data_IF_018909313308
#
_entry.id   IF_018909313308
#
_cell.length_a   1.000
_cell.length_b   1.000
_cell.length_c   1.000
_cell.angle_alpha   90.00
_cell.angle_beta   90.00
_cell.angle_gamma   90.00
#
_symmetry.space_group_name_H-M   'P 1'
#
loop_
_entity.id
_entity.type
_entity.pdbx_description
1 polymer ?
#
# COMPACT_ATOMS: atom_id res chain seq x y z
N UNK A 1 29.65 -21.56 12.26
CA UNK A 1 28.42 -21.31 13.00
C UNK A 1 27.23 -21.46 12.70
N UNK A 2 26.86 -22.69 13.51
CA UNK A 2 25.30 -22.81 13.12
C UNK A 2 24.07 -22.22 12.56
N UNK A 3 23.90 -21.80 11.30
CA UNK A 3 23.16 -20.85 11.32
C UNK A 3 21.60 -21.04 11.83
N UNK A 4 20.74 -20.44 12.91
CA UNK A 4 19.71 -20.32 13.14
C UNK A 4 18.29 -20.92 12.23
N UNK A 5 17.76 -21.38 12.94
CA UNK A 5 16.56 -22.12 11.65
C UNK A 5 15.96 -21.47 11.14
N UNK A 6 15.68 -20.02 11.80
CA UNK A 6 14.91 -18.85 10.88
C UNK A 6 15.31 -18.81 9.89
N UNK A 7 17.22 -18.49 9.84
CA UNK A 7 17.75 -17.68 8.47
C UNK A 7 17.71 -18.75 7.70
N UNK A 8 18.09 -20.53 7.80
CA UNK A 8 18.28 -21.56 7.02
C UNK A 8 16.92 -22.59 6.13
N UNK A 9 16.07 -21.90 7.27
CA UNK A 9 14.76 -22.25 6.91
C UNK A 9 13.34 -22.00 7.38
N UNK A 10 13.53 -20.71 6.60
CA UNK A 10 11.87 -19.94 7.58
C UNK A 10 10.48 -20.34 7.61
N UNK A 11 10.78 -21.22 6.57
CA UNK A 11 9.32 -22.39 6.16
C UNK A 11 8.67 -23.43 7.61
N UNK A 12 10.37 -24.26 7.95
CA UNK A 12 10.13 -25.26 9.25
C UNK A 12 10.00 -24.10 10.55
N UNK A 13 10.49 -22.93 10.48
CA UNK A 13 10.78 -22.23 11.65
C UNK A 13 9.69 -21.72 11.81
N UNK A 14 8.72 -21.23 10.94
CA UNK A 14 7.07 -20.53 11.09
C UNK A 14 6.16 -21.82 11.88
N UNK A 15 6.41 -23.07 10.99
CA UNK A 15 5.82 -24.07 11.41
C UNK A 15 5.93 -24.18 12.81
N UNK A 16 7.19 -24.85 13.24
CA UNK A 16 7.52 -24.81 14.46
C UNK A 16 7.18 -24.13 16.08
N UNK A 17 7.52 -22.83 15.30
CA UNK A 17 6.79 -21.82 16.16
C UNK A 17 5.33 -21.62 16.51
N UNK A 18 4.74 -21.84 15.34
CA UNK A 18 3.26 -22.10 15.60
C UNK A 18 2.33 -23.23 16.38
N UNK A 19 3.31 -24.48 15.73
CA UNK A 19 3.12 -25.49 17.44
C UNK A 19 3.37 -25.42 17.97
N UNK A 20 4.65 -24.15 18.80
CA UNK A 20 4.97 -23.93 19.75
C UNK A 20 3.83 -22.95 21.07
N UNK A 21 3.49 -22.34 20.41
CA UNK A 21 2.36 -20.88 20.42
C UNK A 21 0.69 -22.02 20.83
N UNK A 22 -0.02 -23.21 20.51
CA UNK A 22 -0.52 -23.76 19.89
C UNK A 22 -0.42 -24.96 21.16
N UNK A 23 0.93 -25.47 21.51
CA UNK A 23 1.24 -26.24 22.52
C UNK A 23 1.09 -25.39 24.07
N UNK A 24 1.42 -24.32 24.04
CA UNK A 24 1.75 -23.32 24.84
C UNK A 24 2.82 -23.67 25.75
N UNK A 25 4.01 -23.77 24.74
CA UNK A 25 5.42 -24.47 24.37
C UNK A 25 5.97 -23.11 24.82
N UNK A 26 6.18 -22.55 26.05
CA UNK A 26 6.89 -21.24 25.86
C UNK A 26 8.63 -21.03 26.21
N UNK A 27 8.96 -22.38 26.04
CA UNK A 27 10.34 -22.87 25.92
C UNK A 27 11.00 -23.19 24.61
N UNK A 28 10.52 -22.63 23.53
CA UNK A 28 10.50 -22.86 22.57
C UNK A 28 10.28 -21.80 21.55
N UNK A 29 9.54 -20.91 21.85
CA UNK A 29 9.55 -19.69 21.31
C UNK A 29 10.75 -18.69 20.74
N UNK A 30 10.78 -18.18 19.93
CA UNK A 30 12.13 -17.50 19.57
C UNK A 30 11.44 -16.44 19.69
N UNK A 31 11.58 -15.41 20.75
CA UNK A 31 10.30 -14.09 21.26
C UNK A 31 11.10 -12.99 20.37
N UNK A 32 12.27 -12.76 19.66
CA UNK A 32 12.86 -11.59 19.06
C UNK A 32 11.86 -11.82 17.34
N UNK A 33 12.63 -13.04 16.44
CA UNK A 33 12.06 -13.44 15.45
C UNK A 33 10.42 -13.11 15.82
N UNK A 34 9.70 -13.74 16.23
CA UNK A 34 8.36 -13.71 16.16
C UNK A 34 7.67 -12.00 16.51
N UNK A 35 8.51 -11.31 17.26
CA UNK A 35 8.09 -9.92 17.59
C UNK A 35 8.02 -9.17 15.97
N UNK A 36 9.22 -9.30 15.84
CA UNK A 36 9.96 -8.79 14.21
C UNK A 36 8.72 -9.41 13.06
N UNK A 37 8.33 -10.34 12.89
CA UNK A 37 7.29 -11.00 11.79
C UNK A 37 5.66 -10.54 12.42
N UNK A 38 5.50 -9.92 13.58
CA UNK A 38 4.20 -9.77 13.81
C UNK A 38 4.26 -8.55 13.31
N UNK A 39 5.18 -7.54 13.75
CA UNK A 39 5.19 -6.09 12.88
C UNK A 39 5.23 -5.88 11.47
N UNK A 40 6.09 -6.93 11.32
CA UNK A 40 6.08 -7.51 9.78
C UNK A 40 5.24 -7.81 8.65
N UNK A 41 4.30 -8.44 9.47
CA UNK A 41 2.90 -8.98 9.08
C UNK A 41 1.42 -7.15 9.04
N UNK A 42 2.07 -7.31 9.88
CA UNK A 42 1.46 -5.49 10.18
C UNK A 42 1.71 -4.65 9.33
N UNK A 43 3.03 -4.21 9.05
CA UNK A 43 3.48 -3.28 8.31
C UNK A 43 3.23 -3.52 6.43
N UNK A 44 3.15 -5.19 6.34
CA UNK A 44 2.45 -5.52 4.87
C UNK A 44 1.25 -5.08 4.74
N UNK A 45 0.19 -5.04 5.27
CA UNK A 45 -1.11 -3.83 4.79
C UNK A 45 -0.66 -2.56 5.19
N UNK A 46 -0.08 -1.96 5.91
CA UNK A 46 0.22 -0.61 5.54
C UNK A 46 0.98 -0.23 4.35
N UNK A 47 1.82 -0.91 3.97
CA UNK A 47 2.87 -0.89 2.45
C UNK A 47 1.78 -1.34 1.42
N UNK A 48 0.70 -2.28 1.63
CA UNK A 48 -0.38 -2.44 0.50
C UNK A 48 -1.43 -1.03 0.34
N UNK A 49 -1.58 -0.60 1.77
CA UNK A 49 -2.60 0.55 1.35
C UNK A 49 -1.44 2.17 0.56
N UNK A 50 -0.64 1.85 0.95
CA UNK A 50 0.43 3.07 0.56
C UNK A 50 0.70 2.67 -1.08
N UNK A 51 1.05 1.53 -1.68
CA UNK A 51 1.29 1.18 -2.99
C UNK A 51 -0.06 0.87 -3.95
N UNK A 52 -1.41 1.04 -3.15
CA UNK A 52 -2.66 1.39 -3.32
C UNK A 52 -3.07 2.64 -4.02
N UNK A 53 -2.86 3.52 -2.99
CA UNK A 53 -2.61 4.90 -2.97
C UNK A 53 -1.77 5.48 -3.98
N UNK A 54 -0.59 5.42 -3.90
CA UNK A 54 0.13 5.64 -5.44
C UNK A 54 -0.44 5.33 -6.54
N UNK A 55 -0.66 3.97 -6.83
CA UNK A 55 -1.32 3.74 -8.39
C UNK A 55 -2.88 4.66 -8.43
N UNK A 56 -3.60 4.75 -7.31
CA UNK A 56 -4.54 5.85 -7.55
C UNK A 56 -4.70 6.97 -8.04
N UNK A 57 -3.58 7.55 -7.04
CA UNK A 57 -3.03 9.16 -7.15
C UNK A 57 -2.30 9.10 -8.74
N UNK A 58 -1.53 8.32 -8.80
CA UNK A 58 -1.14 8.53 -10.40
C UNK A 58 -1.62 8.41 -11.22
N UNK A 59 -2.79 7.51 -11.60
CA UNK A 59 -3.82 7.57 -12.76
C UNK A 59 -5.24 8.70 -12.74
N UNK A 60 -5.00 9.49 -11.24
CA UNK A 60 -5.88 10.38 -11.22
C UNK A 60 -5.29 11.85 -11.71
N UNK A 61 -3.47 11.86 -11.91
CA UNK A 61 -2.66 12.81 -12.31
C UNK A 61 -2.92 12.50 -13.58
N UNK A 62 -2.92 11.20 -14.25
CA UNK A 62 -3.02 10.82 -15.61
C UNK A 62 -4.41 11.56 -16.30
N UNK A 63 -5.22 11.36 -15.77
CA UNK A 63 -6.66 11.77 -16.08
C UNK A 63 -6.89 13.33 -15.97
N UNK A 64 -5.98 13.69 -15.23
CA UNK A 64 -6.27 15.14 -15.12
C UNK A 64 -5.49 15.55 -16.17
N UNK A 65 -3.99 15.30 -16.21
CA UNK A 65 -3.33 16.30 -17.21
C UNK A 65 -3.36 15.60 -18.83
N UNK A 66 -3.92 14.45 -18.79
CA UNK A 66 -3.80 13.43 -20.22
C UNK A 66 -5.27 13.38 -20.40
N UNK A 67 -5.77 14.54 -20.45
CA UNK A 67 -7.37 14.59 -20.83
C UNK A 67 -7.54 13.41 -22.16
N UNK A 68 -6.74 13.59 -23.53
CA UNK A 68 -7.08 13.02 -24.38
C UNK A 68 -6.51 12.17 -25.11
N UNK A 69 -6.10 10.94 -23.82
CA UNK A 69 -5.41 9.65 -23.39
C UNK A 69 -6.54 9.03 -22.62
N UNK A 70 -7.56 9.40 -21.89
CA UNK A 70 -8.63 9.16 -21.16
C UNK A 70 -9.30 7.42 -21.64
N UNK A 71 -9.16 6.75 -21.01
CA UNK A 71 -9.30 5.67 -21.70
C UNK A 71 -10.14 4.68 -20.39
N UNK A 72 -11.10 3.80 -21.09
CA UNK A 72 -11.73 2.48 -19.98
C UNK A 72 -10.61 1.73 -18.91
N UNK A 73 -9.68 1.38 -19.51
CA UNK A 73 -8.69 0.86 -18.79
C UNK A 73 -8.15 1.82 -17.53
N UNK A 74 -7.69 3.29 -17.79
CA UNK A 74 -7.59 3.84 -16.32
C UNK A 74 -8.67 3.88 -15.62
N UNK A 75 -10.06 4.11 -16.50
CA UNK A 75 -11.21 4.38 -15.64
C UNK A 75 -11.20 3.14 -14.35
N UNK A 76 -11.14 1.63 -14.81
CA UNK A 76 -11.35 0.75 -14.45
C UNK A 76 -10.39 0.45 -13.16
N UNK A 77 -8.91 1.27 -14.05
CA UNK A 77 -7.94 0.97 -12.42
C UNK A 77 -8.03 1.97 -11.71
N UNK A 78 -8.21 2.78 -11.37
CA UNK A 78 -8.78 4.01 -10.65
C UNK A 78 -10.06 3.58 -9.89
N UNK A 79 -11.12 2.70 -10.74
CA UNK A 79 -12.18 2.04 -9.64
C UNK A 79 -12.36 1.10 -9.00
N UNK A 80 -11.23 0.13 -9.27
CA UNK A 80 -10.39 -0.96 -8.80
C UNK A 80 -9.27 -0.55 -7.53
N UNK A 81 -8.54 0.22 -7.67
CA UNK A 81 -7.68 0.67 -6.25
C UNK A 81 -9.02 1.39 -5.50
N UNK A 82 -9.44 2.34 -5.67
CA UNK A 82 -10.64 2.98 -4.68
C UNK A 82 -11.32 1.28 -4.18
N UNK A 83 -12.18 0.87 -4.68
CA UNK A 83 -12.80 -0.94 -3.98
C UNK A 83 -11.30 -1.33 -3.47
N UNK A 84 -9.94 -1.67 -3.50
CA UNK A 84 -9.22 -2.47 -2.88
C UNK A 84 -9.04 -1.27 -1.95
N UNK A 85 -8.95 -0.38 -1.85
CA UNK A 85 -8.30 0.27 -0.37
C UNK A 85 -9.37 0.72 0.62
N UNK A 86 -10.65 0.74 0.22
CA UNK A 86 -11.74 0.91 1.03
C UNK A 86 -12.64 -1.00 1.68
N UNK A 87 -11.71 -1.74 0.91
CA UNK A 87 -12.17 -3.26 1.59
C UNK A 87 -10.98 -3.23 2.10
N UNK A 88 -9.82 -2.83 1.92
CA UNK A 88 -8.11 -2.91 2.56
C UNK A 88 -8.69 -2.08 4.48
N UNK A 89 -9.00 -1.05 4.40
CA UNK A 89 -9.41 -0.25 5.80
C UNK A 89 -10.84 -0.74 6.13
N UNK A 90 -11.91 -2.02 6.04
CA UNK A 90 -12.68 -2.36 6.57
C UNK A 90 -12.24 -3.40 7.05
N UNK A 91 -11.06 -4.40 6.56
CA UNK A 91 -10.36 -5.79 7.34
C UNK A 91 -9.86 -5.12 8.26
N UNK A 92 -8.88 -4.22 7.95
CA UNK A 92 -8.13 -3.35 9.20
C UNK A 92 -8.71 -2.12 9.65
N UNK A 93 -9.57 -2.11 9.71
CA UNK A 93 -10.14 -0.91 10.47
C UNK A 93 -8.80 -0.01 11.79
N UNK A 94 -8.04 -0.46 12.12
CA UNK A 94 -6.96 0.00 12.95
C UNK A 94 -5.95 1.00 11.93
N UNK A 95 -5.96 0.28 10.69
CA UNK A 95 -5.54 1.12 9.78
C UNK A 95 -5.62 2.96 9.17
N UNK A 96 -7.05 3.01 9.31
CA UNK A 96 -7.09 4.02 9.63
C UNK A 96 -6.94 5.34 9.46
N UNK A 97 -6.35 5.48 10.77
CA UNK A 97 -5.47 6.19 11.67
C UNK A 97 -3.90 6.69 10.68
N UNK A 98 -3.57 5.47 9.98
CA UNK A 98 -2.51 5.57 9.03
C UNK A 98 -2.69 6.07 7.86
N UNK A 99 -3.99 6.75 7.84
CA UNK A 99 -3.84 7.05 6.26
C UNK A 99 -3.66 8.38 5.80
N UNK A 100 -2.98 9.63 6.75
CA UNK A 100 -2.18 10.71 5.94
C UNK A 100 -0.84 10.27 6.08
N UNK A 101 -0.18 9.43 6.79
CA UNK A 101 0.82 8.93 6.80
C UNK A 101 1.09 8.14 5.28
N UNK A 102 0.65 6.83 5.07
CA UNK A 102 0.60 6.28 3.95
C UNK A 102 0.33 6.94 3.04
N UNK A 103 -0.52 8.10 2.80
CA UNK A 103 -0.60 9.23 1.48
C UNK A 103 0.43 10.21 1.42
N UNK A 104 1.13 10.24 2.79
CA UNK A 104 2.66 10.73 2.48
C UNK A 104 3.61 10.41 1.54
N UNK A 105 3.87 8.73 2.34
CA UNK A 105 4.94 8.15 1.62
C UNK A 105 4.54 7.69 -0.06
N UNK A 106 3.20 7.64 -0.13
CA UNK A 106 2.42 6.77 -1.78
C UNK A 106 2.64 8.61 -2.48
N UNK A 107 2.72 9.29 -1.98
CA UNK A 107 3.00 11.04 -3.00
C UNK A 107 4.40 10.72 -4.10
N UNK A 108 5.37 10.69 -3.48
CA UNK A 108 6.55 10.88 -4.54
C UNK A 108 6.56 9.26 -5.46
N UNK A 109 5.85 8.44 -4.81
CA UNK A 109 5.62 7.10 -6.06
C UNK A 109 5.23 7.35 -7.21
N UNK A 110 3.58 8.16 -6.72
CA UNK A 110 2.60 8.37 -7.51
C UNK A 110 2.66 9.37 -8.36
N UNK A 111 3.92 10.74 -8.19
CA UNK A 111 4.07 11.66 -8.85
C UNK A 111 5.12 10.54 -9.80
N UNK A 112 6.39 10.39 -9.48
CA UNK A 112 6.98 9.88 -10.30
C UNK A 112 6.47 8.72 -11.42
N UNK A 113 5.78 7.87 -10.84
CA UNK A 113 4.49 6.95 -12.06
C UNK A 113 3.74 7.61 -13.25
N UNK A 114 3.29 8.71 -12.80
CA UNK A 114 2.66 9.61 -13.65
C UNK A 114 3.65 10.30 -14.69
N UNK A 115 4.74 10.84 -13.88
CA UNK A 115 5.53 11.41 -14.92
C UNK A 115 6.26 10.46 -15.93
N UNK A 116 6.28 9.36 -15.79
CA UNK A 116 6.89 8.14 -16.30
C UNK A 116 6.36 7.74 -17.20
N UNK A 117 4.96 7.52 -16.90
CA UNK A 117 3.69 6.89 -17.55
C UNK A 117 3.24 8.02 -18.85
N UNK A 118 2.84 9.09 -18.31
CA UNK A 118 2.79 9.75 -19.33
C UNK A 118 3.97 10.56 -20.33
N UNK A 119 4.97 10.86 -19.42
CA UNK A 119 6.26 11.20 -20.41
C UNK A 119 6.13 12.73 -20.60
N UNK A 120 5.61 13.75 -19.55
CA UNK A 120 4.98 14.86 -18.96
C UNK A 120 6.54 15.48 -18.21
N UNK A 121 6.58 16.69 -18.62
CA UNK A 121 7.66 17.16 -17.35
C UNK A 121 7.41 17.03 -15.88
N UNK A 122 7.87 17.34 -15.16
CA UNK A 122 7.88 17.41 -13.63
C UNK A 122 6.88 18.64 -13.34
N UNK A 123 7.29 19.85 -14.11
CA UNK A 123 6.78 20.84 -14.21
C UNK A 123 5.14 21.14 -14.38
N UNK A 124 4.62 19.85 -15.22
CA UNK A 124 3.03 20.02 -15.84
C UNK A 124 2.14 19.60 -14.59
N UNK A 125 3.14 18.89 -13.44
CA UNK A 125 2.35 18.28 -12.23
C UNK A 125 2.11 19.39 -11.03
N UNK A 126 1.58 18.96 -10.15
CA UNK A 126 1.37 19.67 -8.64
C UNK A 126 2.91 19.75 -7.88
N UNK A 127 3.00 20.69 -7.59
CA UNK A 127 4.06 20.49 -6.47
C UNK A 127 3.58 20.06 -5.23
N UNK A 128 2.40 20.15 -5.03
CA UNK A 128 2.08 19.12 -3.96
C UNK A 128 0.69 18.78 -4.09
N UNK A 129 0.47 17.69 -3.03
CA UNK A 129 -0.86 16.75 -2.85
C UNK A 129 -2.24 17.56 -3.83
N UNK A 130 -2.54 17.51 -4.26
CA UNK A 130 -3.74 17.89 -5.03
C UNK A 130 -4.87 17.62 -4.65
N UNK A 131 -5.53 16.28 -4.27
CA UNK A 131 -6.73 15.65 -3.77
C UNK A 131 -6.58 15.74 -2.10
N UNK A 132 -8.05 16.01 -2.12
CA UNK A 132 -8.22 15.34 -0.63
C UNK A 132 -8.70 13.88 -0.37
N UNK A 133 -8.83 13.56 0.98
CA UNK A 133 -9.15 12.41 1.10
C UNK A 133 -10.21 11.94 0.82
N UNK A 134 -11.22 13.11 0.90
CA UNK A 134 -12.81 12.73 0.18
C UNK A 134 -12.92 12.37 -1.39
N UNK A 135 -12.25 13.23 -2.05
CA UNK A 135 -12.07 12.86 -3.26
C UNK A 135 -11.18 11.33 -3.60
N UNK A 136 -10.48 11.19 -2.91
CA UNK A 136 -9.86 9.79 -2.90
C UNK A 136 -10.88 8.83 -2.78
N UNK A 137 -11.97 9.13 -1.96
CA UNK A 137 -12.56 7.92 -1.30
C UNK A 137 -13.81 8.15 -2.33
N UNK A 138 -14.46 9.18 -2.82
CA UNK A 138 -15.57 9.40 -3.41
C UNK A 138 -15.31 8.72 -4.48
N UNK A 139 -16.16 7.53 -5.36
CA UNK A 139 -16.64 6.73 -6.63
C UNK A 139 -16.60 7.19 -7.50
N UNK A 140 -17.36 8.59 -7.74
CA UNK A 140 -17.88 9.71 -8.58
C UNK A 140 -16.75 11.02 -8.38
N UNK A 141 -16.14 11.01 -8.16
CA UNK A 141 -14.85 12.23 -8.20
C UNK A 141 -13.86 11.96 -9.68
N UNK A 142 -13.73 12.72 -10.46
CA UNK A 142 -12.83 12.53 -11.23
C UNK A 142 -12.56 13.78 -11.51
N UNK A 143 -10.80 14.17 -11.54
CA UNK A 143 -10.59 15.75 -11.64
C UNK A 143 -10.74 16.29 -12.62
N UNK A 144 -10.93 17.54 -13.27
CA UNK A 144 -10.82 18.18 -14.01
C UNK A 144 -9.75 18.98 -14.78
N UNK A 145 -9.41 19.36 -15.50
CA UNK A 145 -8.52 20.35 -15.98
C UNK A 145 -8.44 21.52 -15.60
#
# INVERSE_FOLDING_TARGET
MNQPLYERDFYSWTIEQAQALADHNIGQLDWQHLAEELEDLGNRHYDQLSSRLSILIAHLLKWQYQSDQQSNSWRATIREQRRKIDRLLRRNPGLKSRWQEALADAWPDALDLAIRETGLDEEFFPQHFPFTTQQLQDPNFWPQK
#
